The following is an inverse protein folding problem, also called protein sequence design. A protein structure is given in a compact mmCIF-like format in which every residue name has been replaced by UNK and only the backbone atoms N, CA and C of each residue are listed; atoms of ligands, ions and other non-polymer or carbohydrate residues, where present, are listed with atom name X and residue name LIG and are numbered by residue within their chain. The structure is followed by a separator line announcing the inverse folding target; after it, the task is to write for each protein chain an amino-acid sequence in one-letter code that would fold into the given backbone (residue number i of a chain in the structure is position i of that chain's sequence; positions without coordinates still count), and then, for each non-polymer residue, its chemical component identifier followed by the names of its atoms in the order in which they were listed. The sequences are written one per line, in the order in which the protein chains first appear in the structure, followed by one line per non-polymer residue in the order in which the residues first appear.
data_IF_021108717716
#
_entry.id   IF_021108717716
#
_cell.length_a   1.000
_cell.length_b   1.000
_cell.length_c   1.000
_cell.angle_alpha   90.00
_cell.angle_beta   90.00
_cell.angle_gamma   90.00
#
_symmetry.space_group_name_H-M   'P 1'
#
loop_
_entity.id
_entity.type
_entity.pdbx_description
1 polymer ?
#
# COMPACT_ATOMS: atom_id res chain seq x y z
N UNK A 1 -4.49 -9.35 -1.49
CA UNK A 1 -4.54 -8.47 -2.08
C UNK A 1 -5.58 -7.32 -0.66
N UNK A 2 -5.08 -6.23 -0.95
CA UNK A 2 -5.91 -5.38 0.11
C UNK A 2 -5.71 -3.93 -0.59
N UNK A 3 -7.22 -3.47 -0.46
CA UNK A 3 -7.42 -2.08 -0.50
C UNK A 3 -6.59 -0.55 0.25
N UNK A 4 -6.23 -0.26 -0.78
CA UNK A 4 -5.11 1.20 -0.12
C UNK A 4 -5.68 2.32 -0.67
N UNK A 5 -7.13 2.67 -0.82
CA UNK A 5 -7.05 3.90 -1.36
C UNK A 5 -6.37 5.10 -1.32
N UNK A 6 -6.59 5.24 0.19
CA UNK A 6 -5.86 6.54 0.69
C UNK A 6 -4.22 6.68 0.68
N UNK A 7 -3.74 8.26 1.06
CA UNK A 7 -2.27 7.97 1.47
C UNK A 7 -2.48 8.41 3.33
N UNK A 8 -0.98 7.77 4.23
CA UNK A 8 -1.63 8.18 5.71
C UNK A 8 -2.25 9.61 6.06
N UNK A 9 -1.93 10.58 5.18
CA UNK A 9 -2.24 11.85 5.35
C UNK A 9 -3.71 12.51 5.33
N UNK A 10 -3.94 11.71 4.12
CA UNK A 10 -5.60 11.86 3.44
C UNK A 10 -6.54 10.97 4.55
N UNK A 11 -5.70 10.02 4.44
CA UNK A 11 -6.83 8.62 5.77
C UNK A 11 -6.52 9.97 7.56
N UNK A 12 -5.57 10.49 7.71
CA UNK A 12 -6.16 11.17 9.41
C UNK A 12 -6.57 12.35 9.01
N UNK A 13 -6.16 13.00 8.01
CA UNK A 13 -6.62 14.64 7.93
C UNK A 13 -7.84 14.91 7.11
N UNK A 14 -8.55 14.13 6.12
CA UNK A 14 -9.32 14.79 5.08
C UNK A 14 -10.53 13.61 5.51
N UNK A 15 -10.65 12.73 6.09
CA UNK A 15 -11.60 11.19 5.82
C UNK A 15 -11.36 10.09 7.05
N UNK A 16 -11.37 10.61 7.76
CA UNK A 16 -10.91 9.62 9.06
C UNK A 16 -12.29 8.87 9.23
N UNK A 17 -13.57 9.54 9.04
CA UNK A 17 -15.33 8.93 8.74
C UNK A 17 -15.75 8.16 7.36
N UNK A 18 -14.70 8.02 6.57
CA UNK A 18 -15.25 7.29 5.31
C UNK A 18 -15.12 5.94 5.74
N UNK A 19 -13.81 5.50 6.38
CA UNK A 19 -14.07 3.69 6.65
C UNK A 19 -12.91 2.91 5.68
N UNK A 20 -11.89 3.44 4.99
CA UNK A 20 -11.01 3.33 4.02
C UNK A 20 -9.91 2.97 4.97
N UNK A 21 -9.11 1.82 4.33
CA UNK A 21 -7.72 1.60 4.55
C UNK A 21 -6.23 2.35 4.14
N UNK A 22 -5.52 2.86 4.95
CA UNK A 22 -4.35 3.55 4.58
C UNK A 22 -3.27 2.14 4.11
N UNK A 23 -2.48 3.15 2.92
CA UNK A 23 -1.44 1.75 2.38
C UNK A 23 -0.45 1.24 3.35
N UNK A 24 -0.36 2.28 4.78
CA UNK A 24 0.55 1.81 5.60
C UNK A 24 -0.16 0.33 6.42
N UNK A 25 -1.73 0.60 6.81
CA UNK A 25 -2.14 -0.19 7.41
C UNK A 25 -2.42 -1.57 6.82
N UNK A 26 -2.13 -1.57 5.34
CA UNK A 26 -2.11 -3.04 4.36
C UNK A 26 -0.52 -3.30 4.90
N UNK A 27 0.51 -2.54 5.03
CA UNK A 27 1.91 -2.73 4.88
C UNK A 27 2.18 -3.74 6.46
N UNK A 28 1.26 -3.24 7.39
CA UNK A 28 1.81 -3.25 8.50
C UNK A 28 0.64 -4.82 9.21
N UNK A 29 -0.26 -4.84 7.97
CA UNK A 29 -1.57 -6.18 8.55
C UNK A 29 -0.28 -7.12 8.17
N UNK A 30 0.21 -7.44 6.10
CA UNK A 30 0.78 -8.01 5.58
C UNK A 30 1.79 -8.33 6.96
N UNK A 31 2.83 -7.53 6.98
CA UNK A 31 4.24 -7.96 7.45
C UNK A 31 3.42 -9.09 9.24
N UNK A 32 2.41 -8.70 9.81
CA UNK A 32 1.81 -9.41 10.73
C UNK A 32 1.44 -10.60 10.57
N UNK A 33 0.42 -10.53 9.28
CA UNK A 33 0.15 -11.66 8.92
C UNK A 33 0.94 -13.02 7.97
N UNK A 34 2.72 -12.45 8.11
CA UNK A 34 3.42 -13.30 7.36
C UNK A 34 3.46 -13.48 5.97
N UNK A 35 2.49 -12.48 5.12
CA UNK A 35 2.51 -12.87 3.84
C UNK A 35 3.99 -12.31 2.99
N UNK A 36 4.06 -12.99 1.94
CA UNK A 36 5.47 -12.42 1.42
C UNK A 36 4.99 -11.68 0.46
N UNK A 37 4.07 -11.32 -0.48
CA UNK A 37 3.38 -10.60 -1.08
C UNK A 37 2.20 -9.74 -0.82
N UNK A 38 2.48 -8.52 -0.61
CA UNK A 38 1.14 -7.70 -0.93
C UNK A 38 1.01 -6.68 -2.08
N UNK A 39 -0.30 -7.15 -2.95
CA UNK A 39 -0.62 -6.45 -3.72
C UNK A 39 -1.56 -5.25 -3.43
N UNK A 40 -1.75 -3.85 -3.46
CA UNK A 40 -2.27 -2.81 -3.42
C UNK A 40 -3.40 -2.72 -4.19
N UNK A 41 -4.32 -2.13 -4.30
CA UNK A 41 -5.32 -2.10 -5.60
C UNK A 41 -6.30 -0.97 -4.91
N UNK A 42 -6.95 -0.24 -6.17
CA UNK A 42 -7.77 0.49 -5.76
C UNK A 42 -7.52 2.42 -5.07
N UNK A 43 -6.75 2.31 -5.96
CA UNK A 43 -5.98 3.88 -5.76
C UNK A 43 -6.90 4.90 -6.19
N UNK A 44 -6.64 5.85 -5.49
CA UNK A 44 -7.70 7.34 -5.82
C UNK A 44 -7.75 7.65 -7.33
N UNK A 45 -8.48 7.46 -8.06
CA UNK A 45 -8.19 7.69 -9.20
C UNK A 45 -8.12 9.06 -10.17
N UNK A 46 -7.83 10.03 -9.19
CA UNK A 46 -7.18 11.58 -9.36
C UNK A 46 -6.04 11.24 -9.01
N UNK A 47 -5.47 10.74 -9.07
CA UNK A 47 -3.60 10.37 -8.35
C UNK A 47 -2.62 10.29 -9.54
N UNK A 48 -2.16 10.98 -10.02
CA UNK A 48 -1.11 11.09 -10.98
C UNK A 48 -0.10 9.55 -10.88
N UNK A 49 0.32 9.21 -12.22
CA UNK A 49 1.40 8.10 -11.78
C UNK A 49 2.74 8.59 -10.83
N UNK A 50 2.92 9.59 -11.04
CA UNK A 50 3.98 10.32 -10.25
C UNK A 50 3.56 9.65 -8.47
N UNK A 51 2.70 10.12 -8.46
CA UNK A 51 1.57 10.23 -7.05
C UNK A 51 1.70 9.22 -6.60
N UNK A 52 1.35 7.94 -7.24
CA UNK A 52 1.32 6.78 -7.03
C UNK A 52 2.95 5.89 -6.72
N UNK A 53 3.65 6.36 -7.48
CA UNK A 53 5.02 6.13 -7.70
C UNK A 53 5.83 6.56 -5.93
N UNK A 54 5.47 7.66 -5.35
CA UNK A 54 5.89 8.49 -4.53
C UNK A 54 5.48 7.29 -3.37
N UNK A 55 4.02 7.20 -3.14
CA UNK A 55 3.56 6.26 -2.44
C UNK A 55 4.14 5.03 -2.28
N UNK A 56 4.07 4.36 -3.36
CA UNK A 56 5.06 3.55 -3.37
C UNK A 56 6.24 3.24 -2.67
N UNK A 57 7.01 4.17 -3.08
CA UNK A 57 8.60 4.21 -2.55
C UNK A 57 8.38 4.37 -0.98
N UNK A 58 7.49 5.28 -0.52
CA UNK A 58 7.15 5.94 0.97
C UNK A 58 7.08 4.69 1.39
N UNK A 59 6.00 3.23 1.52
CA UNK A 59 5.67 2.21 1.63
C UNK A 59 6.58 1.06 1.58
N UNK A 60 7.38 1.15 0.86
CA UNK A 60 8.57 0.20 0.61
C UNK A 60 9.85 0.52 1.70
N UNK A 61 9.37 1.58 1.56
CA UNK A 61 11.01 2.46 2.66
C UNK A 61 10.69 1.96 4.02
N UNK A 62 9.30 1.99 4.34
CA UNK A 62 8.32 1.81 5.67
C UNK A 62 9.16 0.78 6.02
N UNK A 63 8.48 -0.36 5.08
CA UNK A 63 8.54 -2.23 5.59
C UNK A 63 9.96 -2.61 5.44
N UNK A 64 10.75 -1.41 5.10
CA UNK A 64 12.61 -2.29 4.73
C UNK A 64 12.98 -1.45 6.37
N UNK A 65 12.62 -0.26 6.91
CA UNK A 65 12.96 0.20 8.00
C UNK A 65 12.09 -0.54 9.39
N UNK A 66 11.00 -1.00 9.50
CA UNK A 66 10.05 -1.54 10.39
C UNK A 66 11.01 -3.09 10.69
N UNK A 67 11.05 -3.77 9.58
CA UNK A 67 11.66 -4.89 9.32
C UNK A 67 12.53 -5.23 8.47
N UNK A 68 14.14 -5.41 8.70
CA UNK A 68 14.69 -5.57 7.52
C UNK A 68 15.20 -6.71 7.16
N UNK A 69 14.82 -7.94 8.29
CA UNK A 69 14.59 -9.27 8.10
C UNK A 69 13.99 -10.06 7.36
N UNK A 70 12.80 -8.83 6.92
CA UNK A 70 11.11 -9.18 6.60
C UNK A 70 11.31 -8.95 4.76
N UNK A 71 11.58 -9.53 3.88
CA UNK A 71 11.35 -8.94 2.02
C UNK A 71 9.97 -9.32 1.94
N UNK A 72 9.17 -8.35 2.53
CA UNK A 72 7.88 -8.06 1.63
C UNK A 72 7.92 -7.11 0.49
N UNK A 73 7.68 -8.39 -0.43
CA UNK A 73 7.32 -7.67 -1.71
C UNK A 73 5.73 -6.97 -1.51
N UNK A 74 6.01 -5.59 -2.43
CA UNK A 74 4.68 -4.47 -2.76
C UNK A 74 4.50 -4.50 -4.02
N UNK A 75 3.20 -4.49 -4.67
CA UNK A 75 3.07 -4.21 -5.60
C UNK A 75 1.77 -3.27 -5.48
N UNK A 76 1.75 -2.36 -6.66
CA UNK A 76 1.00 -1.42 -6.93
C UNK A 76 0.04 -2.53 -7.90
N UNK A 77 -1.49 -2.77 -7.96
CA UNK A 77 -2.28 -3.16 -9.18
C UNK A 77 -2.28 -1.94 -10.22
N UNK A 78 -2.66 -2.38 -11.30
CA UNK A 78 -2.71 -1.65 -12.70
C UNK A 78 -3.38 -2.54 -13.44
N UNK A 79 -4.19 -2.38 -14.40
CA UNK A 79 -4.66 -3.24 -15.58
C UNK A 79 -4.22 -3.39 -16.66
N UNK A 80 -4.22 -5.25 -16.50
CA UNK A 80 -3.44 -5.97 -17.14
C UNK A 80 -2.53 -6.42 -16.53
N UNK A 81 -2.24 -6.09 -15.23
CA UNK A 81 -1.03 -6.86 -14.42
C UNK A 81 -1.62 -8.32 -14.10
N UNK A 82 -0.63 -9.24 -13.73
CA UNK A 82 -0.50 -10.64 -13.77
C UNK A 82 0.29 -10.62 -12.60
N UNK A 83 0.20 -11.55 -11.49
CA UNK A 83 0.61 -11.87 -10.85
C UNK A 83 0.68 -13.47 -10.47
N UNK A 84 2.01 -14.19 -11.19
CA UNK A 84 1.89 -15.92 -10.66
C UNK A 84 1.78 -15.60 -9.11
N UNK A 85 1.21 -16.70 -8.20
CA UNK A 85 1.42 -16.82 -7.26
C UNK A 85 2.39 -18.29 -6.87
#
# INVERSE_FOLDING_TARGET
MFDAQYTLTESIYAKEDWGHSSHIMGVELAMRAGVKHLCLFHSEPTASDEQLEQIESSIRRYAHLHDKSYPLKISQAYDGLEIDM
#
